data_IF_991842116032
#
_entry.id   IF_991842116032
#
_cell.length_a   1.000
_cell.length_b   1.000
_cell.length_c   1.000
_cell.angle_alpha   90.00
_cell.angle_beta   90.00
_cell.angle_gamma   90.00
#
_symmetry.space_group_name_H-M   'P 1'
#
loop_
_entity.id
_entity.type
_entity.pdbx_description
1 polymer ?
#
# COMPACT_ATOMS: atom_id res chain seq x y z
N UNK A 1 15.15 10.31 -8.82
CA UNK A 1 14.70 10.88 -7.72
C UNK A 1 13.94 10.52 -7.14
N UNK A 2 13.81 10.00 -5.56
CA UNK A 2 12.45 9.76 -4.84
C UNK A 2 11.41 10.62 -5.62
N UNK A 3 11.49 11.98 -5.71
CA UNK A 3 10.58 12.84 -5.43
C UNK A 3 10.17 12.82 -7.20
N UNK A 4 11.22 12.14 -8.23
CA UNK A 4 10.40 11.85 -9.37
C UNK A 4 9.15 10.85 -9.62
N UNK A 5 9.33 9.80 -8.03
CA UNK A 5 8.58 8.74 -7.97
C UNK A 5 7.16 9.01 -8.10
N UNK A 6 6.70 10.49 -7.42
CA UNK A 6 5.42 11.05 -7.24
C UNK A 6 4.98 11.39 -8.84
N UNK A 7 5.69 12.61 -9.46
CA UNK A 7 5.47 12.45 -10.67
C UNK A 7 5.00 11.46 -11.86
N UNK A 8 6.08 10.46 -11.93
CA UNK A 8 5.50 9.05 -12.30
C UNK A 8 4.66 8.14 -12.47
N UNK A 9 3.68 8.31 -10.86
CA UNK A 9 2.59 7.72 -10.50
C UNK A 9 1.42 8.56 -11.22
N UNK A 10 1.46 9.84 -11.02
CA UNK A 10 0.12 10.49 -11.71
C UNK A 10 0.87 10.50 -13.04
N UNK A 11 1.36 10.89 -13.67
CA UNK A 11 1.98 10.28 -15.41
C UNK A 11 1.44 9.10 -15.46
N UNK A 12 1.42 8.30 -15.28
CA UNK A 12 0.64 6.88 -15.54
C UNK A 12 -0.66 6.53 -15.33
N UNK A 13 -1.23 7.37 -14.09
CA UNK A 13 -2.76 6.87 -13.71
C UNK A 13 -3.25 8.32 -14.32
N UNK A 14 -2.70 9.39 -14.93
CA UNK A 14 -3.70 10.41 -15.69
C UNK A 14 -3.98 10.01 -17.05
N UNK A 15 -2.83 8.93 -17.57
CA UNK A 15 -2.57 8.29 -19.19
C UNK A 15 -4.00 7.16 -18.43
N UNK A 16 -3.72 6.43 -17.68
CA UNK A 16 -4.86 5.32 -17.57
C UNK A 16 -6.33 5.89 -17.54
N UNK A 17 -6.46 7.49 -17.00
CA UNK A 17 -8.13 8.11 -17.38
C UNK A 17 -8.02 8.11 -18.75
N UNK A 18 -7.42 8.83 -19.20
CA UNK A 18 -7.64 8.97 -20.49
C UNK A 18 -7.61 8.32 -21.35
N UNK A 19 -6.96 7.35 -21.25
CA UNK A 19 -7.05 5.67 -22.08
C UNK A 19 -9.05 5.42 -21.57
N UNK A 20 -9.29 5.12 -20.33
CA UNK A 20 -10.06 4.62 -20.21
C UNK A 20 -11.55 5.52 -20.71
N UNK A 21 -11.26 6.86 -20.56
CA UNK A 21 -12.17 7.94 -21.70
C UNK A 21 -12.27 7.56 -23.18
N UNK A 22 -11.40 6.96 -23.54
CA UNK A 22 -11.19 6.61 -24.99
C UNK A 22 -12.18 5.88 -25.30
N UNK A 23 -12.34 4.68 -24.40
CA UNK A 23 -13.05 3.55 -24.57
C UNK A 23 -14.14 3.45 -24.27
N UNK A 24 -14.53 4.17 -22.88
CA UNK A 24 -15.55 4.72 -22.76
C UNK A 24 -16.78 5.28 -23.98
N UNK A 25 -16.00 6.34 -24.55
CA UNK A 25 -16.22 7.19 -26.04
C UNK A 25 -16.73 6.32 -26.98
N UNK A 26 -15.73 5.20 -27.68
CA UNK A 26 -15.92 4.18 -28.45
C UNK A 26 -17.13 3.54 -27.82
N UNK A 27 -16.81 3.03 -26.65
CA UNK A 27 -18.17 2.15 -26.23
C UNK A 27 -19.47 2.81 -26.59
N UNK A 28 -19.84 4.04 -26.15
CA UNK A 28 -20.85 4.91 -26.35
C UNK A 28 -21.40 4.67 -27.68
N UNK A 29 -20.69 4.59 -28.72
CA UNK A 29 -20.94 4.54 -30.49
C UNK A 29 -21.66 3.62 -30.79
N UNK A 30 -22.86 4.18 -31.75
CA UNK A 30 -23.61 3.25 -32.42
C UNK A 30 -23.03 2.29 -32.73
N UNK A 31 -23.18 0.80 -33.71
CA UNK A 31 -23.15 0.10 -34.16
C UNK A 31 -22.54 0.66 -35.62
N UNK A 32 -23.37 2.12 -36.57
CA UNK A 32 -22.81 2.41 -37.66
C UNK A 32 -21.89 3.24 -37.31
N UNK A 33 -21.56 4.00 -36.10
CA UNK A 33 -20.63 4.49 -35.78
C UNK A 33 -19.23 3.88 -35.75
N UNK A 34 -19.65 2.87 -34.81
CA UNK A 34 -18.47 1.84 -34.80
C UNK A 34 -17.99 1.42 -35.85
N UNK A 35 -18.49 1.15 -37.19
CA UNK A 35 -18.42 0.68 -38.37
C UNK A 35 -17.21 1.54 -39.09
N UNK A 36 -17.23 2.66 -38.81
CA UNK A 36 -16.89 3.96 -39.13
C UNK A 36 -15.47 4.72 -38.08
N UNK A 37 -15.37 3.79 -36.76
CA UNK A 37 -14.02 4.64 -36.25
C UNK A 37 -13.59 3.51 -35.94
N UNK A 38 -12.24 3.64 -35.55
CA UNK A 38 -11.23 2.90 -35.29
C UNK A 38 -11.17 2.54 -33.71
N UNK A 39 -11.54 1.10 -33.13
CA UNK A 39 -11.57 1.10 -31.75
C UNK A 39 -9.84 1.65 -31.27
N UNK A 40 -10.20 1.75 -30.02
CA UNK A 40 -8.85 2.43 -29.59
C UNK A 40 -7.77 0.88 -29.19
N UNK A 41 -6.71 1.54 -29.09
CA UNK A 41 -5.69 0.28 -29.06
C UNK A 41 -5.80 -0.28 -27.93
N UNK A 42 -5.84 -1.55 -27.59
CA UNK A 42 -5.50 -2.44 -26.29
C UNK A 42 -4.03 -2.32 -26.01
N UNK A 43 -4.14 -1.78 -24.77
CA UNK A 43 -2.87 -1.39 -23.81
C UNK A 43 -3.16 -2.47 -22.20
N UNK A 44 -2.70 -3.49 -22.42
CA UNK A 44 -2.74 -4.04 -21.06
C UNK A 44 -1.95 -3.58 -19.68
N UNK A 45 -1.11 -2.46 -19.62
CA UNK A 45 -0.52 -1.67 -18.82
C UNK A 45 -1.59 -0.82 -18.03
N UNK A 46 -2.42 -0.02 -19.56
CA UNK A 46 -3.21 0.83 -19.09
C UNK A 46 -4.27 0.24 -18.38
N UNK A 47 -5.10 -1.12 -19.07
CA UNK A 47 -6.24 -1.76 -18.20
C UNK A 47 -5.96 -2.00 -16.85
N UNK A 48 -4.46 -2.69 -16.48
CA UNK A 48 -4.61 -2.49 -15.27
C UNK A 48 -4.78 -1.22 -14.10
N UNK A 49 -4.01 -0.47 -14.53
CA UNK A 49 -4.14 0.79 -13.99
C UNK A 49 -5.43 1.40 -13.82
N UNK A 50 -6.72 1.01 -14.93
CA UNK A 50 -7.42 1.18 -14.74
C UNK A 50 -8.55 0.72 -13.61
N UNK A 51 -8.43 -0.73 -13.48
CA UNK A 51 -8.63 -1.70 -12.68
C UNK A 51 -8.54 -1.17 -10.97
N UNK A 52 -7.20 -0.60 -10.81
CA UNK A 52 -6.96 0.03 -9.79
C UNK A 52 -7.74 1.35 -9.28
N UNK A 53 -7.90 2.15 -10.37
CA UNK A 53 -8.64 3.60 -10.42
C UNK A 53 -10.19 3.33 -10.37
N UNK A 54 -10.76 2.15 -10.79
CA UNK A 54 -12.35 1.66 -10.32
C UNK A 54 -11.94 0.93 -9.09
N UNK A 55 -10.59 0.60 -8.39
CA UNK A 55 -10.89 -0.01 -6.77
C UNK A 55 -11.20 -1.72 -7.36
N UNK A 56 -11.36 -2.24 -8.45
CA UNK A 56 -11.47 -3.45 -9.08
C UNK A 56 -10.11 -4.28 -8.63
N UNK A 57 -8.58 -3.55 -8.90
CA UNK A 57 -7.83 -4.33 -8.18
C UNK A 57 -6.96 -3.68 -6.80
N UNK A 58 -6.80 -4.60 -5.99
CA UNK A 58 -5.66 -4.34 -5.02
C UNK A 58 -4.47 -4.41 -4.91
N UNK A 59 -3.94 -2.59 -4.24
CA UNK A 59 -3.11 -2.64 -4.49
C UNK A 59 -1.64 -3.08 -2.40
N UNK A 60 -0.54 -3.30 -3.29
CA UNK A 60 0.12 -3.42 -1.85
C UNK A 60 1.43 -2.21 -2.16
N UNK A 61 2.16 -1.84 -1.36
CA UNK A 61 3.31 -0.79 -1.93
C UNK A 61 4.37 -1.78 -0.82
N UNK A 62 5.45 -1.65 -1.03
CA UNK A 62 7.31 -2.01 -0.60
C UNK A 62 7.36 -0.53 -0.24
N UNK A 63 7.33 -0.20 1.15
CA UNK A 63 8.26 1.22 1.62
C UNK A 63 8.85 1.10 3.05
N UNK A 64 9.70 2.17 3.15
CA UNK A 64 9.79 2.42 4.55
C UNK A 64 10.18 3.66 4.85
N UNK A 65 10.12 4.28 4.55
CA UNK A 65 10.33 5.96 4.81
C UNK A 65 9.01 6.83 4.68
N UNK A 66 9.08 7.65 5.93
CA UNK A 66 7.54 7.72 6.02
C UNK A 66 7.14 9.11 5.07
N UNK A 67 8.00 9.61 4.50
CA UNK A 67 8.02 10.58 2.99
C UNK A 67 7.12 9.82 1.57
N UNK A 68 7.62 8.58 1.63
CA UNK A 68 7.72 7.75 0.62
C UNK A 68 5.89 7.42 0.92
N UNK A 69 5.72 7.10 1.96
CA UNK A 69 4.20 6.30 2.17
C UNK A 69 3.21 7.67 2.04
N UNK A 70 3.42 8.69 2.94
CA UNK A 70 2.79 9.43 2.86
C UNK A 70 2.49 10.31 1.62
N UNK A 71 3.64 10.08 0.35
CA UNK A 71 3.60 10.83 -0.69
C UNK A 71 2.49 9.85 -1.90
N UNK A 72 2.94 8.83 -1.70
CA UNK A 72 1.76 7.22 -2.43
C UNK A 72 0.30 7.62 -1.88
N UNK A 73 0.20 8.06 -0.44
CA UNK A 73 -1.45 8.21 0.00
C UNK A 73 -1.70 9.60 -0.25
N UNK A 74 -1.24 10.60 -0.81
CA UNK A 74 -1.48 11.87 -1.73
C UNK A 74 -2.08 11.61 -3.10
N UNK A 75 -1.24 10.79 -3.84
CA UNK A 75 -1.54 10.46 -5.13
C UNK A 75 -2.50 9.50 -4.92
N UNK A 76 -2.77 8.66 -4.17
CA UNK A 76 -3.88 7.66 -4.07
C UNK A 76 -4.98 8.49 -3.92
N UNK A 77 -4.91 9.67 -2.80
CA UNK A 77 -6.47 10.38 -2.68
C UNK A 77 -6.41 11.00 -4.09
N UNK A 78 -5.67 11.69 -4.35
CA UNK A 78 -6.11 12.64 -5.20
C UNK A 78 -6.71 11.91 -6.86
N UNK A 79 -6.04 10.65 -6.97
CA UNK A 79 -6.53 10.03 -8.30
C UNK A 79 -7.57 9.36 -7.68
N UNK A 80 -8.14 9.23 -6.46
CA UNK A 80 -9.01 8.16 -5.85
C UNK A 80 -9.58 6.95 -5.53
N UNK A 81 -8.34 6.64 -5.89
CA UNK A 81 -8.22 4.72 -5.23
C UNK A 81 -7.45 4.59 -4.13
N UNK A 82 -7.76 3.43 -3.76
CA UNK A 82 -7.30 3.19 -2.21
C UNK A 82 -6.08 2.21 -1.82
N UNK A 83 -4.85 2.39 -1.50
CA UNK A 83 -3.66 1.35 -1.16
C UNK A 83 -4.17 0.58 -0.29
N UNK A 84 -3.93 -0.54 -0.30
CA UNK A 84 -4.55 -1.77 0.50
C UNK A 84 -3.55 -1.84 1.47
N UNK A 85 -2.51 -2.44 1.38
CA UNK A 85 -1.66 -2.39 2.75
C UNK A 85 0.38 -1.79 1.99
N UNK A 86 0.35 -1.14 2.97
CA UNK A 86 2.15 -0.80 3.12
C UNK A 86 3.04 -1.91 3.20
N UNK A 87 4.17 -2.70 2.84
CA UNK A 87 4.86 -3.59 3.50
C UNK A 87 6.16 -3.70 3.95
N UNK A 88 6.74 -3.75 5.04
CA UNK A 88 7.92 -3.49 6.23
C UNK A 88 7.79 -1.82 5.80
N UNK A 89 7.17 -1.40 6.45
CA UNK A 89 7.01 0.26 6.40
C UNK A 89 7.58 0.63 8.22
N UNK A 90 9.01 0.24 8.22
CA UNK A 90 9.43 0.46 9.16
C UNK A 90 9.27 2.33 10.21
N UNK A 91 8.86 3.12 9.00
CA UNK A 91 8.88 4.68 9.97
C UNK A 91 7.02 4.51 10.07
N UNK A 92 6.47 3.72 9.61
CA UNK A 92 4.89 3.58 9.50
C UNK A 92 4.25 4.32 10.81
N UNK A 93 5.14 4.48 12.06
CA UNK A 93 4.44 5.33 13.16
C UNK A 93 4.40 6.96 13.22
N UNK A 94 5.34 7.34 12.12
CA UNK A 94 5.41 8.37 11.73
C UNK A 94 4.64 9.12 11.03
N UNK A 95 3.19 8.47 10.66
CA UNK A 95 2.03 8.90 9.54
C UNK A 95 0.97 7.70 9.83
N UNK A 96 0.74 7.20 11.54
CA UNK A 96 0.23 6.21 11.66
C UNK A 96 -1.79 6.79 11.83
N UNK A 97 -1.73 8.50 12.35
CA UNK A 97 -2.77 9.49 11.97
C UNK A 97 -3.78 8.92 10.12
N UNK A 98 -2.43 9.34 9.27
CA UNK A 98 -2.72 9.58 7.98
C UNK A 98 -3.56 8.31 7.48
N UNK A 99 -2.33 7.35 7.58
CA UNK A 99 -3.01 5.87 7.65
C UNK A 99 -4.27 5.58 7.88
N UNK A 100 -4.69 5.89 8.92
CA UNK A 100 -6.28 5.46 9.79
C UNK A 100 -6.85 6.02 8.73
N UNK A 101 -6.25 7.15 8.37
CA UNK A 101 -7.79 8.18 7.60
C UNK A 101 -7.65 7.71 6.16
N UNK A 102 -6.46 7.52 5.22
CA UNK A 102 -7.00 7.19 4.28
C UNK A 102 -7.66 5.39 4.46
N UNK A 103 -6.97 4.53 5.46
CA UNK A 103 -7.71 3.31 5.42
C UNK A 103 -6.57 2.23 5.26
N UNK A 104 -5.22 2.45 4.87
CA UNK A 104 -4.00 0.99 4.74
C UNK A 104 -4.16 0.83 5.42
N UNK A 105 -3.71 -0.26 5.02
CA UNK A 105 -3.23 -1.53 6.48
C UNK A 105 -1.63 -1.25 6.28
N UNK A 106 -0.64 -2.34 7.82
CA UNK A 106 0.27 -2.25 7.27
C UNK A 106 0.99 -3.09 7.77
N UNK A 107 2.11 -3.33 7.50
CA UNK A 107 3.11 -4.76 7.40
C UNK A 107 4.39 -4.35 7.97
N UNK A 108 5.09 -5.07 9.35
CA UNK A 108 6.04 -4.30 9.20
C UNK A 108 7.17 -5.53 10.03
N UNK A 109 8.57 -5.24 10.46
CA UNK A 109 9.58 -5.93 11.21
C UNK A 109 9.35 -5.40 12.33
N UNK A 110 9.23 -6.62 13.18
CA UNK A 110 9.05 -6.32 15.06
C UNK A 110 10.11 -5.49 15.78
N UNK A 111 11.46 -5.75 14.68
CA UNK A 111 12.87 -5.09 15.32
C UNK A 111 14.15 -5.49 14.45
N UNK A 112 13.80 -4.93 13.32
CA UNK A 112 14.56 -4.76 12.30
C UNK A 112 15.04 -3.42 12.37
N UNK A 113 15.99 -3.05 12.68
CA UNK A 113 16.53 -1.38 12.88
C UNK A 113 17.76 -1.25 11.92
N UNK A 114 18.85 0.08 12.03
CA UNK A 114 20.22 0.26 11.47
C UNK A 114 20.49 -0.52 10.19
N UNK A 115 20.41 -1.51 9.66
CA UNK A 115 20.95 -2.59 9.00
C UNK A 115 21.25 -1.65 7.53
N UNK A 116 20.45 -0.65 7.18
CA UNK A 116 20.54 0.14 6.23
C UNK A 116 20.03 1.54 6.25
N UNK A 117 20.45 2.46 5.47
CA UNK A 117 19.86 3.43 5.53
C UNK A 117 18.62 3.88 5.97
N UNK A 118 17.41 3.41 4.84
CA UNK A 118 16.27 3.16 5.27
C UNK A 118 15.42 2.76 5.94
N UNK A 119 16.00 1.87 7.28
CA UNK A 119 15.83 2.10 8.26
C UNK A 119 16.43 2.01 9.44
N UNK A 120 17.22 3.33 9.10
CA UNK A 120 18.14 4.15 10.73
C UNK A 120 16.72 4.41 11.93
N UNK A 121 15.45 5.01 11.53
CA UNK A 121 15.07 5.70 12.19
C UNK A 121 13.65 4.70 12.54
N UNK A 122 14.20 3.12 12.26
CA UNK A 122 13.10 2.19 12.87
C UNK A 122 13.24 1.89 14.47
N UNK A 123 11.77 1.68 15.19
CA UNK A 123 11.74 1.53 16.32
C UNK A 123 11.09 0.32 16.32
N UNK A 124 10.78 -0.40 17.92
CA UNK A 124 10.48 -1.67 18.24
C UNK A 124 8.72 -1.66 18.10
N UNK A 125 8.69 -0.25 19.06
CA UNK A 125 7.53 0.17 19.22
C UNK A 125 6.40 0.27 18.05
N UNK A 126 6.59 0.45 16.47
CA UNK A 126 6.29 0.85 15.70
C UNK A 126 5.04 -0.21 15.21
N UNK A 127 4.89 -1.07 15.40
CA UNK A 127 3.78 -1.92 15.18
C UNK A 127 2.73 -1.88 16.42
N UNK A 128 2.91 -1.30 17.16
CA UNK A 128 1.91 -1.31 18.80
C UNK A 128 1.16 0.33 18.48
N UNK A 129 2.30 0.88 17.76
CA UNK A 129 1.72 2.42 17.92
C UNK A 129 0.74 2.62 16.54
N UNK A 130 1.08 1.76 15.44
CA UNK A 130 0.06 1.38 14.47
C UNK A 130 -1.18 1.12 14.76
N UNK A 131 -1.01 0.20 15.64
CA UNK A 131 -2.35 -0.86 15.83
C UNK A 131 -3.16 -0.13 16.73
N UNK A 132 -2.37 1.10 17.83
CA UNK A 132 -3.20 1.88 18.76
C UNK A 132 -3.80 3.33 18.18
N UNK A 133 -3.39 3.25 16.79
CA UNK A 133 -4.08 4.40 16.23
C UNK A 133 -5.20 3.85 15.40
N UNK A 134 -5.09 2.28 15.41
CA UNK A 134 -6.76 2.01 14.60
C UNK A 134 -6.08 1.58 13.31
N UNK A 135 -4.62 1.16 12.90
CA UNK A 135 -4.09 0.60 11.92
C UNK A 135 -4.46 -0.96 11.80
N UNK A 136 -4.93 -1.15 10.71
CA UNK A 136 -4.47 -3.38 10.93
C UNK A 136 -3.66 -2.95 10.42
N UNK A 137 -2.84 -3.43 11.20
CA UNK A 137 -1.17 -4.02 11.30
C UNK A 137 -0.70 -5.43 11.38
N UNK A 138 0.19 -5.88 10.67
CA UNK A 138 0.37 -7.44 10.28
C UNK A 138 2.35 -7.63 10.97
N UNK A 139 2.18 -8.17 11.12
CA UNK A 139 4.12 -8.58 11.34
C UNK A 139 4.20 -9.43 10.34
N UNK A 140 5.82 -8.96 9.59
CA UNK A 140 6.35 -10.02 8.51
C UNK A 140 7.92 -10.32 8.87
N UNK A 141 8.42 -10.72 8.13
CA UNK A 141 9.97 -11.38 8.71
C UNK A 141 10.67 -11.19 7.56
N UNK A 142 10.42 -10.93 5.98
CA UNK A 142 11.39 -11.24 4.88
C UNK A 142 12.75 -11.96 4.87
N UNK A 143 12.56 -13.09 6.33
CA UNK A 143 13.67 -14.15 6.04
C UNK A 143 12.92 -15.06 7.00
N UNK A 144 13.73 -16.40 5.94
CA UNK A 144 13.63 -18.00 6.27
C UNK A 144 13.50 -18.44 7.60
N UNK A 145 14.53 -17.81 8.33
CA UNK A 145 15.01 -18.26 10.19
C UNK A 145 13.72 -17.13 10.89
N UNK A 146 13.22 -16.21 10.70
CA UNK A 146 12.33 -15.67 11.88
C UNK A 146 10.95 -15.87 11.04
N UNK A 147 10.30 -16.36 9.63
CA UNK A 147 9.23 -16.31 9.14
C UNK A 147 8.65 -17.93 10.25
N UNK A 148 9.65 -18.75 10.44
CA UNK A 148 9.16 -19.92 11.47
C UNK A 148 8.90 -19.99 13.00
N UNK A 149 9.16 -18.43 13.44
CA UNK A 149 8.90 -17.94 14.73
C UNK A 149 8.31 -16.46 14.50
N UNK A 150 7.55 -16.73 13.60
CA UNK A 150 6.00 -15.42 13.55
C UNK A 150 5.51 -14.53 14.84
N UNK A 151 5.43 -15.84 15.50
CA UNK A 151 4.82 -15.69 16.87
C UNK A 151 5.69 -15.15 17.81
N UNK A 152 7.08 -15.02 17.83
CA UNK A 152 8.21 -14.73 18.82
C UNK A 152 8.05 -13.24 18.18
N UNK A 153 7.98 -12.92 17.15
CA UNK A 153 8.16 -11.50 16.38
C UNK A 153 7.18 -10.80 17.04
N UNK A 154 5.65 -11.36 16.66
CA UNK A 154 4.78 -10.66 17.40
C UNK A 154 4.13 -10.51 19.14
N UNK A 155 5.30 -11.39 19.57
CA UNK A 155 5.12 -11.39 21.19
C UNK A 155 6.26 -10.09 21.37
N UNK A 156 6.84 -9.74 20.55
CA UNK A 156 7.77 -8.44 20.99
C UNK A 156 6.55 -7.07 20.68
N UNK A 157 5.85 -7.10 20.17
CA UNK A 157 4.50 -5.80 20.11
C UNK A 157 3.94 -5.86 21.65
N UNK A 158 3.60 -6.79 22.19
CA UNK A 158 3.16 -7.32 23.94
C UNK A 158 4.44 -6.67 24.64
N UNK A 159 5.42 -7.04 24.52
CA UNK A 159 6.98 -6.76 25.14
C UNK A 159 6.90 -5.53 25.40
N UNK A 160 7.13 -4.92 24.18
CA UNK A 160 7.71 -3.39 23.85
C UNK A 160 6.34 -2.61 23.80
N UNK A 161 5.58 -2.84 23.45
CA UNK A 161 4.55 -1.92 23.20
C UNK A 161 2.99 -2.17 23.87
N UNK A 162 2.72 -3.12 24.91
CA UNK A 162 2.00 -3.28 25.46
C UNK A 162 0.82 -3.31 24.66
N UNK A 163 0.95 -4.32 23.73
CA UNK A 163 -0.07 -4.94 22.82
C UNK A 163 -0.98 -6.01 23.14
N UNK A 164 -2.18 -6.42 23.64
CA UNK A 164 -2.67 -7.82 24.36
C UNK A 164 -2.32 -9.03 23.37
N UNK A 165 -2.13 -9.83 23.66
CA UNK A 165 -1.42 -11.39 23.51
C UNK A 165 -2.47 -11.37 22.21
N UNK A 166 -4.07 -11.68 22.35
CA UNK A 166 -5.20 -11.76 21.34
C UNK A 166 -4.56 -10.60 19.87
N UNK A 167 -4.25 -9.22 20.21
CA UNK A 167 -4.00 -8.60 18.94
C UNK A 167 -2.37 -9.07 18.28
N UNK A 168 -1.52 -9.42 18.93
CA UNK A 168 -0.50 -9.93 18.74
C UNK A 168 -0.68 -11.19 17.39
N UNK A 169 -1.63 -12.01 17.92
CA UNK A 169 -1.75 -12.85 17.56
C UNK A 169 -2.54 -12.75 16.25
N UNK A 170 -3.63 -11.99 16.01
CA UNK A 170 -4.24 -11.05 14.69
C UNK A 170 -3.00 -10.59 14.05
N UNK A 171 -1.91 -9.80 14.21
CA UNK A 171 -0.66 -9.69 13.57
C UNK A 171 -0.45 -10.57 12.69
N UNK A 172 -0.16 -11.69 12.50
CA UNK A 172 0.43 -12.91 12.18
C UNK A 172 -0.49 -14.09 12.04
N UNK A 173 -1.97 -14.07 11.96
CA UNK A 173 -2.93 -14.58 11.00
C UNK A 173 -3.81 -13.61 10.90
N UNK A 174 -4.91 -13.07 11.55
CA UNK A 174 -6.37 -12.71 11.00
C UNK A 174 -5.94 -10.99 9.66
N UNK A 175 -4.88 -10.61 10.40
CA UNK A 175 -4.88 -9.08 9.72
C UNK A 175 -4.19 -9.20 8.47
N UNK A 176 -3.25 -10.33 8.41
CA UNK A 176 -2.44 -10.96 7.34
C UNK A 176 -2.46 -11.59 5.93
N UNK A 177 -4.27 -11.97 6.49
CA UNK A 177 -5.81 -12.45 5.42
C UNK A 177 -6.45 -11.78 4.95
#
# INVERSE_FOLDING_TARGET
TRMGVEQVFYDHFLRARAYEQEWEKYNSLSLSEKRKTQAPREDLEMNTLVEILNKERFITCHSYVQSEINMLMHVADSMGFTLNTFTHILEGYKVADKMKTHGAGASTFSDWWAYKFEVNDAIPYNASILADMGVVTAINSDDAEMARRLNQEAAKAVKYGNVSEEEAWKMVTLNPA
#
